data_IF_558186085686
#
_entry.id   IF_558186085686
#
_cell.length_a   1.000
_cell.length_b   1.000
_cell.length_c   1.000
_cell.angle_alpha   90.00
_cell.angle_beta   90.00
_cell.angle_gamma   90.00
#
_symmetry.space_group_name_H-M   'P 1'
#
loop_
_entity.id
_entity.type
_entity.pdbx_description
1 polymer ?
#
# COMPACT_ATOMS: atom_id res chain seq x y z
N UNK A 1 -15.37 8.97 -31.42
CA UNK A 1 -16.07 8.04 -31.12
C UNK A 1 -15.38 8.19 -29.79
N UNK A 2 -16.21 8.57 -28.41
CA UNK A 2 -15.74 8.55 -27.30
C UNK A 2 -17.39 8.11 -26.09
N UNK A 3 -17.42 7.22 -26.01
CA UNK A 3 -18.55 6.58 -25.51
C UNK A 3 -19.19 7.72 -24.43
N UNK A 4 -18.24 7.33 -23.29
CA UNK A 4 -17.95 7.86 -21.91
C UNK A 4 -16.87 8.81 -21.23
N UNK A 5 -16.15 8.78 -22.49
CA UNK A 5 -15.11 9.83 -22.15
C UNK A 5 -13.76 8.89 -22.08
N UNK A 6 -12.93 8.44 -22.00
CA UNK A 6 -11.67 7.65 -22.04
C UNK A 6 -11.00 8.83 -22.11
N UNK A 7 -10.77 9.60 -23.71
CA UNK A 7 -10.19 10.71 -23.92
C UNK A 7 -10.73 12.20 -23.24
N UNK A 8 -12.20 12.31 -23.04
CA UNK A 8 -12.79 13.60 -22.67
C UNK A 8 -12.62 13.55 -21.23
N UNK A 9 -12.56 12.72 -20.66
CA UNK A 9 -12.65 12.83 -19.10
C UNK A 9 -11.26 12.24 -18.68
N UNK A 10 -11.24 10.86 -18.85
CA UNK A 10 -9.85 10.22 -18.36
C UNK A 10 -8.54 10.38 -18.60
N UNK A 11 -8.65 10.67 -19.82
CA UNK A 11 -7.12 11.27 -20.58
C UNK A 11 -6.94 12.89 -19.96
N UNK A 12 -8.05 13.33 -20.49
CA UNK A 12 -8.01 15.20 -19.59
C UNK A 12 -7.52 15.01 -18.31
N UNK A 13 -7.80 14.57 -17.27
CA UNK A 13 -7.46 14.13 -15.91
C UNK A 13 -6.05 13.58 -15.61
N UNK A 14 -5.71 12.54 -16.79
CA UNK A 14 -4.75 11.78 -16.73
C UNK A 14 -3.26 13.01 -17.18
N UNK A 15 -3.55 13.92 -17.81
CA UNK A 15 -2.81 14.75 -18.26
C UNK A 15 -2.84 15.95 -17.36
N UNK A 16 -3.61 16.21 -16.76
CA UNK A 16 -3.37 17.24 -15.46
C UNK A 16 -2.39 16.60 -14.21
N UNK A 17 -3.05 15.13 -14.37
CA UNK A 17 -1.93 14.81 -13.22
C UNK A 17 -0.45 14.71 -13.68
N UNK A 18 0.02 14.38 -14.81
CA UNK A 18 1.23 13.97 -15.88
C UNK A 18 1.97 15.27 -15.23
N UNK A 19 0.89 16.70 -15.44
CA UNK A 19 1.83 18.25 -15.76
C UNK A 19 1.92 19.05 -14.21
N UNK A 20 0.71 18.24 -13.65
CA UNK A 20 0.94 18.64 -12.13
C UNK A 20 2.06 18.41 -11.37
N UNK A 21 2.13 16.79 -11.80
CA UNK A 21 2.83 15.94 -10.84
C UNK A 21 5.01 16.43 -11.51
N UNK A 22 4.76 17.04 -12.62
CA UNK A 22 6.10 16.97 -13.09
C UNK A 22 6.42 18.74 -12.43
N UNK A 23 5.45 19.49 -12.27
CA UNK A 23 5.69 20.91 -11.96
C UNK A 23 5.91 20.74 -10.23
N UNK A 24 4.65 19.80 -9.80
CA UNK A 24 5.50 20.22 -8.57
C UNK A 24 6.81 19.09 -7.83
N UNK A 25 7.10 18.54 -8.77
CA UNK A 25 7.91 18.03 -8.00
C UNK A 25 8.21 16.55 -7.61
N UNK A 26 8.81 15.57 -7.17
CA UNK A 26 8.96 14.29 -6.30
C UNK A 26 8.92 14.41 -4.89
N UNK A 27 8.00 13.80 -4.19
CA UNK A 27 8.05 13.73 -3.06
C UNK A 27 9.36 13.66 -2.48
N UNK A 28 9.65 14.05 -0.72
CA UNK A 28 11.05 14.04 -0.57
C UNK A 28 11.02 12.55 -0.44
N UNK A 29 12.07 11.90 -0.18
CA UNK A 29 12.38 10.65 -0.38
C UNK A 29 12.64 10.20 -1.87
N UNK A 30 11.55 10.16 -2.71
CA UNK A 30 11.35 9.20 -3.41
C UNK A 30 11.92 8.99 -4.49
N UNK A 31 13.43 9.82 -4.26
CA UNK A 31 14.45 9.24 -5.51
C UNK A 31 15.85 9.26 -4.85
N UNK A 32 16.53 8.41 -4.30
CA UNK A 32 17.97 7.89 -3.93
C UNK A 32 18.99 9.22 -4.72
N UNK A 33 20.06 9.49 -4.17
CA UNK A 33 21.41 10.15 -4.41
C UNK A 33 21.69 9.20 -5.78
N UNK A 34 21.48 8.36 -6.12
CA UNK A 34 22.04 7.30 -7.31
C UNK A 34 20.94 7.57 -8.12
N UNK A 35 19.47 8.56 -8.22
CA UNK A 35 18.73 8.20 -9.12
C UNK A 35 17.74 7.42 -9.13
N UNK A 36 17.91 6.27 -8.18
CA UNK A 36 16.88 5.17 -8.42
C UNK A 36 15.50 5.34 -7.32
N UNK A 37 13.99 5.13 -7.66
CA UNK A 37 13.43 5.28 -7.04
C UNK A 37 12.86 4.41 -5.81
N UNK A 38 12.85 5.15 -4.66
CA UNK A 38 12.25 4.16 -3.50
C UNK A 38 10.90 4.06 -3.18
N UNK A 39 10.08 2.86 -2.71
CA UNK A 39 9.31 2.94 -2.52
C UNK A 39 8.62 3.83 -1.19
N UNK A 40 7.27 4.18 -1.79
CA UNK A 40 6.52 4.74 -0.49
C UNK A 40 5.41 4.41 -0.50
N UNK A 41 5.11 3.76 0.61
CA UNK A 41 3.88 2.62 0.49
C UNK A 41 2.57 3.45 1.10
N UNK A 42 1.60 3.13 -0.03
CA UNK A 42 0.33 3.38 0.57
C UNK A 42 -0.24 2.84 2.41
N UNK A 43 -0.48 3.76 3.00
CA UNK A 43 -0.99 3.64 4.30
C UNK A 43 -1.97 2.33 4.17
N UNK A 44 -2.75 1.93 3.74
CA UNK A 44 -3.94 0.58 3.89
C UNK A 44 -4.11 0.04 2.50
N UNK A 45 -3.80 -0.81 2.19
CA UNK A 45 -4.36 -1.84 0.83
C UNK A 45 -5.58 -2.43 0.79
N UNK A 46 -6.06 -2.67 2.12
CA UNK A 46 -7.72 -3.18 2.30
C UNK A 46 -8.45 -2.28 1.90
N UNK A 47 -8.19 -0.49 2.35
CA UNK A 47 -8.68 0.96 1.81
C UNK A 47 -8.97 0.81 0.23
N UNK A 48 -7.20 0.96 -0.46
CA UNK A 48 -7.14 0.91 -1.15
C UNK A 48 -8.31 -0.30 -2.44
N UNK A 49 -8.40 -1.14 -2.03
CA UNK A 49 -9.45 -2.31 -2.37
C UNK A 49 -11.03 -2.15 -2.40
N UNK A 50 -11.62 -1.09 -1.68
CA UNK A 50 -12.72 -0.55 -1.01
C UNK A 50 -12.76 -0.05 -2.11
N UNK A 51 -11.90 1.13 -2.50
CA UNK A 51 -12.21 1.97 -3.11
C UNK A 51 -12.37 1.28 -4.62
N UNK A 52 -11.10 0.83 -4.99
CA UNK A 52 -11.32 -0.15 -6.31
C UNK A 52 -12.77 -0.75 -6.30
N UNK A 53 -13.46 -1.65 -5.20
CA UNK A 53 -14.99 -1.97 -5.62
C UNK A 53 -15.60 -0.98 -5.85
N UNK A 54 -15.87 -0.09 -5.57
CA UNK A 54 -17.21 1.22 -5.09
C UNK A 54 -16.33 1.39 -6.62
N UNK A 55 -15.40 2.31 -6.98
CA UNK A 55 -15.06 2.57 -8.59
C UNK A 55 -15.39 1.75 -9.49
N UNK A 56 -15.51 0.52 -9.34
CA UNK A 56 -16.16 -0.40 -10.39
C UNK A 56 -17.26 -0.46 -10.18
N UNK A 57 -17.83 -0.77 -9.13
CA UNK A 57 -20.10 -0.85 -9.09
C UNK A 57 -20.09 0.31 -9.75
N UNK A 58 -19.46 1.64 -9.36
CA UNK A 58 -20.05 2.81 -10.02
C UNK A 58 -19.49 2.99 -11.24
N UNK A 59 -19.14 2.73 -11.93
CA UNK A 59 -18.58 2.17 -13.55
C UNK A 59 -19.62 1.90 -13.90
N UNK A 60 -20.86 1.06 -13.23
CA UNK A 60 -21.93 0.08 -14.39
C UNK A 60 -22.58 1.85 -14.89
N UNK A 61 -22.92 2.75 -13.62
CA UNK A 61 -23.30 3.81 -13.63
C UNK A 61 -22.72 5.05 -14.63
N UNK A 62 -21.75 5.33 -14.71
CA UNK A 62 -21.01 5.75 -15.24
C UNK A 62 -20.96 5.47 -16.83
N UNK A 63 -20.45 4.44 -16.98
CA UNK A 63 -20.57 4.08 -18.83
C UNK A 63 -21.89 3.45 -18.89
N UNK A 64 -23.17 3.23 -18.01
CA UNK A 64 -23.95 3.06 -18.45
C UNK A 64 -24.86 4.15 -18.37
N UNK A 65 -24.94 4.92 -17.96
CA UNK A 65 -26.25 6.25 -17.69
C UNK A 65 -25.22 6.79 -19.29
N UNK A 66 -24.58 6.79 -19.69
CA UNK A 66 -24.15 7.42 -20.89
C UNK A 66 -24.96 7.03 -22.67
N UNK A 67 -25.68 5.87 -22.22
CA UNK A 67 -26.52 5.76 -22.93
C UNK A 67 -27.84 6.62 -22.89
N UNK A 68 -27.98 7.74 -21.74
CA UNK A 68 -29.02 8.39 -21.98
C UNK A 68 -30.30 8.15 -22.14
N UNK A 69 -30.48 6.92 -21.74
CA UNK A 69 -31.82 6.27 -21.76
C UNK A 69 -32.19 4.92 -21.47
N UNK A 70 -33.43 4.19 -21.42
CA UNK A 70 -33.51 2.83 -21.27
C UNK A 70 -35.05 2.63 -21.27
N UNK A 71 -35.59 3.41 -22.41
CA UNK A 71 -36.82 4.01 -22.45
C UNK A 71 -37.42 3.19 -24.01
N UNK A 72 -36.25 2.10 -24.68
CA UNK A 72 -36.49 1.79 -25.96
C UNK A 72 -35.46 -0.22 -25.59
N UNK A 73 -35.96 -0.97 -26.39
CA UNK A 73 -35.65 -2.36 -26.37
C UNK A 73 -34.14 -2.29 -27.05
N UNK A 74 -33.75 -1.31 -27.62
CA UNK A 74 -32.55 -0.88 -28.39
C UNK A 74 -31.39 -0.33 -27.32
N UNK A 75 -32.00 1.10 -26.45
CA UNK A 75 -31.46 1.38 -25.50
C UNK A 75 -30.91 0.34 -24.48
N UNK A 76 -31.73 -0.77 -24.12
CA UNK A 76 -32.05 -1.38 -23.16
C UNK A 76 -30.54 -2.33 -23.40
N UNK A 77 -30.67 -3.15 -24.54
CA UNK A 77 -29.69 -3.90 -25.33
C UNK A 77 -28.36 -3.07 -25.11
N UNK A 78 -28.21 -1.94 -25.96
CA UNK A 78 -27.08 -1.33 -25.79
C UNK A 78 -26.39 -1.12 -24.44
N UNK A 79 -27.45 -0.72 -23.41
CA UNK A 79 -27.09 -0.28 -21.94
C UNK A 79 -25.83 -2.17 -21.58
N UNK A 80 -27.29 -3.07 -21.63
CA UNK A 80 -26.83 -4.77 -21.54
C UNK A 80 -25.09 -5.03 -21.91
N UNK A 81 -25.30 -4.23 -23.09
CA UNK A 81 -23.93 -4.28 -24.11
C UNK A 81 -22.37 -3.62 -22.90
N UNK A 82 -22.90 -2.52 -22.77
CA UNK A 82 -21.55 -1.49 -22.05
C UNK A 82 -21.75 -2.23 -21.11
N UNK A 83 -22.41 -2.64 -19.87
CA UNK A 83 -22.31 -3.20 -18.72
C UNK A 83 -21.20 -4.54 -18.69
N UNK A 84 -21.90 -5.43 -19.96
CA UNK A 84 -20.60 -6.73 -20.18
C UNK A 84 -19.40 -6.52 -21.02
N UNK A 85 -19.11 -5.63 -21.40
CA UNK A 85 -18.18 -5.03 -22.39
C UNK A 85 -16.90 -4.42 -20.75
N UNK A 86 -17.79 -3.31 -19.61
CA UNK A 86 -17.02 -2.51 -18.72
C UNK A 86 -16.75 -3.93 -17.53
N UNK A 87 -17.27 -4.79 -17.84
CA UNK A 87 -17.29 -5.75 -16.51
C UNK A 87 -16.22 -6.56 -17.28
N UNK A 88 -16.42 -6.91 -18.42
CA UNK A 88 -15.35 -7.69 -18.43
C UNK A 88 -14.05 -7.60 -19.24
N UNK A 89 -13.84 -6.39 -19.45
CA UNK A 89 -12.52 -5.72 -20.04
C UNK A 89 -11.74 -5.79 -18.70
N UNK A 90 -12.48 -4.90 -17.68
CA UNK A 90 -11.51 -4.73 -15.97
C UNK A 90 -11.50 -6.07 -15.38
N UNK A 91 -12.21 -7.14 -15.35
CA UNK A 91 -11.53 -8.62 -14.88
C UNK A 91 -10.69 -9.13 -15.48
N UNK A 92 -10.18 -9.18 -16.99
CA UNK A 92 -9.59 -9.68 -17.96
C UNK A 92 -8.01 -8.56 -17.62
N UNK A 93 -7.89 -6.97 -17.29
CA UNK A 93 -7.10 -6.55 -17.27
C UNK A 93 -6.22 -6.66 -15.81
N UNK A 94 -7.21 -6.93 -14.66
CA UNK A 94 -6.70 -7.56 -13.28
C UNK A 94 -5.53 -8.54 -13.75
N UNK A 95 -6.66 -9.97 -14.25
CA UNK A 95 -5.75 -11.23 -14.55
C UNK A 95 -4.80 -11.23 -15.22
N UNK A 96 -5.00 -10.38 -16.53
CA UNK A 96 -3.62 -10.42 -16.81
C UNK A 96 -2.47 -9.57 -16.19
N UNK A 97 -2.79 -8.50 -15.43
CA UNK A 97 -1.92 -7.92 -14.67
C UNK A 97 -1.57 -8.50 -12.93
N UNK A 98 -2.07 -9.78 -12.85
CA UNK A 98 -1.96 -10.55 -11.73
C UNK A 98 -0.74 -11.09 -12.28
N UNK A 99 -0.90 -12.16 -13.78
CA UNK A 99 -0.09 -13.13 -14.13
C UNK A 99 1.13 -12.59 -14.43
N UNK A 100 0.61 -11.48 -14.64
CA UNK A 100 1.98 -10.44 -15.41
C UNK A 100 3.04 -10.09 -14.67
N UNK A 101 2.77 -9.60 -13.35
CA UNK A 101 3.31 -9.20 -12.51
C UNK A 101 3.94 -10.82 -11.73
N UNK A 102 3.01 -11.32 -11.23
CA UNK A 102 3.44 -12.76 -10.97
C UNK A 102 5.06 -13.63 -11.70
N UNK A 103 4.81 -13.42 -13.15
CA UNK A 103 6.00 -13.58 -14.23
C UNK A 103 7.23 -12.93 -13.18
N UNK A 104 6.81 -11.79 -13.59
CA UNK A 104 7.81 -10.45 -13.76
C UNK A 104 8.82 -10.38 -12.45
N UNK A 105 7.93 -10.14 -11.20
CA UNK A 105 8.41 -10.21 -9.95
C UNK A 105 8.78 -11.35 -9.03
N UNK A 106 7.63 -12.73 -9.79
CA UNK A 106 7.47 -14.06 -8.92
C UNK A 106 6.82 -13.69 -7.81
N UNK A 107 6.39 -12.80 -7.94
CA UNK A 107 4.73 -12.76 -6.68
C UNK A 107 3.74 -11.97 -7.39
N UNK A 108 2.84 -12.02 -6.85
CA UNK A 108 1.62 -10.86 -7.83
C UNK A 108 1.41 -9.90 -7.10
N UNK A 109 1.90 -8.27 -7.59
CA UNK A 109 1.91 -7.10 -7.17
C UNK A 109 -0.18 -6.33 -6.97
N UNK A 110 -0.33 -6.41 -5.73
CA UNK A 110 -1.89 -6.01 -5.47
C UNK A 110 -1.84 -5.06 -5.99
N UNK A 111 -1.10 -3.93 -5.57
CA UNK A 111 -1.34 -2.21 -6.10
C UNK A 111 -1.49 -2.13 -7.72
N UNK A 112 -0.62 -2.78 -8.24
CA UNK A 112 -0.76 -3.21 -9.92
C UNK A 112 -1.75 -3.52 -10.42
N UNK A 113 -2.48 -4.60 -9.79
CA UNK A 113 -3.58 -5.75 -9.61
C UNK A 113 -4.78 -4.69 -9.37
N UNK A 114 -4.99 -3.33 -8.48
CA UNK A 114 -5.93 -2.99 -8.18
C UNK A 114 -5.83 -1.43 -9.46
N UNK A 115 -4.82 -0.85 -9.68
CA UNK A 115 -4.77 -0.12 -11.26
C UNK A 115 -5.14 -0.98 -12.34
N UNK A 116 -4.88 -1.95 -12.46
CA UNK A 116 -5.08 -2.68 -14.04
C UNK A 116 -6.80 -3.05 -13.97
N UNK A 117 -7.80 -3.21 -12.74
CA UNK A 117 -8.90 -3.24 -12.68
C UNK A 117 -9.19 -1.47 -13.60
N UNK A 118 -8.68 -0.39 -12.89
CA UNK A 118 -8.86 0.71 -12.95
C UNK A 118 -8.84 0.92 -14.54
N UNK A 119 -7.73 0.60 -15.17
CA UNK A 119 -7.33 0.98 -16.21
C UNK A 119 -8.01 0.46 -17.53
N UNK A 120 -8.49 -1.14 -16.87
CA UNK A 120 -9.69 -1.81 -17.98
C UNK A 120 -10.65 -0.80 -18.21
N UNK A 121 -11.37 -0.90 -16.87
CA UNK A 121 -12.92 0.51 -16.97
C UNK A 121 -12.50 1.89 -17.72
N UNK A 122 -10.92 2.21 -17.24
CA UNK A 122 -11.02 3.56 -18.40
C UNK A 122 -10.61 3.05 -19.59
N UNK A 123 -9.80 2.19 -19.75
CA UNK A 123 -9.82 1.93 -21.37
C UNK A 123 -10.89 1.66 -22.47
N UNK A 124 -11.48 1.04 -21.30
CA UNK A 124 -13.06 0.10 -22.41
C UNK A 124 -13.95 1.80 -22.69
N UNK A 125 -13.86 2.34 -21.82
CA UNK A 125 -14.93 3.66 -21.81
C UNK A 125 -15.31 4.61 -22.93
N UNK A 126 -14.42 4.27 -23.94
CA UNK A 126 -14.49 5.37 -25.41
C UNK A 126 -15.13 3.93 -26.10
N UNK A 127 -15.27 2.80 -26.25
CA UNK A 127 -15.70 2.02 -26.85
C UNK A 127 -16.37 1.03 -26.43
N UNK A 128 -17.26 0.71 -25.03
CA UNK A 128 -17.72 -0.14 -24.50
C UNK A 128 -19.40 -0.85 -25.18
N UNK A 129 -19.60 0.38 -25.79
CA UNK A 129 -20.83 0.37 -26.36
C UNK A 129 -20.39 -0.19 -28.34
N UNK A 130 -19.38 -0.16 -28.65
CA UNK A 130 -18.99 -0.30 -30.25
C UNK A 130 -18.10 -1.06 -30.65
N UNK A 131 -17.37 -1.95 -29.22
CA UNK A 131 -16.70 -3.26 -29.40
C UNK A 131 -17.64 -4.61 -29.30
N UNK A 132 -16.92 -5.24 -29.73
CA UNK A 132 -17.31 -6.99 -29.18
C UNK A 132 -17.01 -7.24 -28.12
N UNK A 133 -17.87 -8.48 -27.11
CA UNK A 133 -16.92 -8.91 -26.04
C UNK A 133 -15.94 -9.39 -26.14
N UNK A 134 -15.46 -10.12 -27.01
CA UNK A 134 -14.03 -10.30 -27.49
C UNK A 134 -12.57 -9.21 -27.61
N UNK A 135 -13.40 -8.45 -28.53
CA UNK A 135 -12.56 -6.96 -28.64
C UNK A 135 -12.28 -6.42 -27.53
N UNK A 136 -14.00 -6.41 -26.26
CA UNK A 136 -13.07 -5.83 -25.16
C UNK A 136 -12.72 -6.68 -23.83
N UNK A 137 -12.31 -8.20 -24.04
CA UNK A 137 -11.30 -9.29 -24.01
C UNK A 137 -9.99 -8.55 -23.95
N UNK A 138 -9.96 -8.83 -25.53
CA UNK A 138 -8.37 -8.64 -25.96
C UNK A 138 -7.93 -7.16 -25.31
N UNK A 139 -8.63 -5.90 -25.55
CA UNK A 139 -8.20 -4.98 -24.74
C UNK A 139 -8.29 -4.65 -23.19
N UNK A 140 -8.70 -5.07 -22.43
CA UNK A 140 -8.24 -6.14 -21.21
C UNK A 140 -7.09 -6.52 -21.30
N UNK A 141 -6.99 -7.53 -21.54
CA UNK A 141 -5.37 -7.78 -21.79
C UNK A 141 -4.44 -7.21 -21.68
N UNK A 142 -4.60 -6.34 -23.23
CA UNK A 142 -3.56 -4.70 -23.32
C UNK A 142 -3.45 -4.13 -22.23
N UNK A 143 -4.49 -3.54 -21.77
CA UNK A 143 -4.34 -2.53 -20.32
C UNK A 143 -3.96 -2.94 -19.55
N UNK A 144 -4.11 -4.48 -18.96
CA UNK A 144 -3.73 -5.25 -18.38
C UNK A 144 -1.89 -4.90 -18.11
N UNK A 145 -1.38 -5.15 -19.31
CA UNK A 145 0.35 -5.34 -19.60
C UNK A 145 0.52 -3.53 -19.35
N UNK A 146 0.10 -3.02 -19.96
CA UNK A 146 0.44 -1.64 -20.21
C UNK A 146 0.26 -0.78 -19.07
N UNK A 147 -0.45 -1.08 -17.91
CA UNK A 147 -0.60 -0.09 -16.97
C UNK A 147 0.81 -0.49 -16.49
N UNK A 148 1.36 -1.68 -16.05
CA UNK A 148 2.67 -2.20 -15.24
C UNK A 148 3.84 -1.39 -16.26
N UNK A 149 4.08 -1.32 -17.71
CA UNK A 149 4.84 -0.83 -17.79
C UNK A 149 5.07 0.28 -18.27
N UNK A 150 3.77 0.94 -17.97
CA UNK A 150 3.98 2.55 -18.12
C UNK A 150 3.96 3.63 -16.50
N UNK A 151 3.59 2.41 -15.24
CA UNK A 151 4.09 2.94 -14.11
C UNK A 151 5.19 2.92 -14.11
N UNK A 152 6.11 1.61 -14.24
CA UNK A 152 7.76 1.37 -14.15
C UNK A 152 8.55 2.10 -15.17
N UNK A 153 7.87 2.82 -16.56
CA UNK A 153 8.15 3.40 -17.27
C UNK A 153 8.23 5.33 -16.39
N UNK A 154 7.07 5.62 -16.01
CA UNK A 154 6.69 7.13 -15.38
C UNK A 154 8.15 7.05 -13.84
N UNK A 155 7.74 5.78 -12.73
CA UNK A 155 8.94 6.17 -12.06
C UNK A 155 10.47 5.80 -12.19
N UNK A 156 10.80 4.87 -13.10
CA UNK A 156 11.98 4.46 -13.60
C UNK A 156 13.10 5.43 -14.33
N UNK A 157 12.00 6.04 -15.07
CA UNK A 157 12.81 6.33 -16.80
C UNK A 157 12.29 7.59 -16.90
N UNK A 158 11.05 8.15 -16.85
CA UNK A 158 10.63 9.38 -16.71
C UNK A 158 10.90 10.53 -15.34
N UNK A 159 11.04 9.43 -14.17
CA UNK A 159 10.80 10.02 -13.37
C UNK A 159 10.30 10.98 -12.46
N UNK A 160 8.94 10.84 -12.62
CA UNK A 160 7.55 11.53 -12.38
C UNK A 160 7.07 10.98 -11.39
N UNK A 161 6.91 11.37 -10.25
CA UNK A 161 6.46 10.78 -9.14
C UNK A 161 5.01 10.80 -9.05
N UNK A 162 4.27 9.66 -9.45
CA UNK A 162 2.52 9.63 -9.42
C UNK A 162 2.39 8.76 -8.46
N UNK A 163 1.74 8.87 -7.57
CA UNK A 163 1.74 7.96 -5.98
C UNK A 163 0.56 6.84 -5.89
N UNK A 164 -0.19 7.07 -7.02
CA UNK A 164 -1.44 6.38 -7.07
C UNK A 164 -1.60 5.39 -8.67
N UNK A 165 -0.74 6.02 -9.42
CA UNK A 165 -0.84 5.27 -10.98
C UNK A 165 -1.50 6.74 -12.06
N UNK A 166 -2.22 7.38 -11.26
CA UNK A 166 -3.14 8.05 -11.98
C UNK A 166 -2.44 8.34 -13.89
N UNK A 167 -1.39 9.07 -13.74
CA UNK A 167 -1.02 9.05 -15.09
C UNK A 167 -0.91 8.19 -15.94
N UNK A 168 -0.93 6.76 -15.38
CA UNK A 168 -0.74 5.61 -16.14
C UNK A 168 -1.96 4.90 -16.72
N UNK A 169 -2.98 4.82 -15.52
CA UNK A 169 -4.38 4.86 -15.68
C UNK A 169 -4.97 5.35 -16.60
N UNK A 170 -5.56 6.90 -15.97
CA UNK A 170 -5.91 7.95 -16.94
C UNK A 170 -5.38 8.22 -18.16
N UNK A 171 -4.14 8.85 -18.20
CA UNK A 171 -3.23 9.69 -19.39
C UNK A 171 -3.52 8.30 -20.54
N UNK A 172 -2.47 7.16 -20.16
CA UNK A 172 -2.25 6.44 -20.82
C UNK A 172 -2.85 5.21 -21.34
N UNK A 173 -4.16 4.86 -20.59
CA UNK A 173 -4.97 4.01 -20.57
C UNK A 173 -6.22 4.41 -21.75
N UNK A 174 -6.49 5.58 -21.11
CA UNK A 174 -7.70 6.59 -21.65
C UNK A 174 -7.34 7.07 -23.08
N UNK A 175 -6.22 7.28 -23.42
CA UNK A 175 -5.64 8.08 -24.69
C UNK A 175 -5.81 6.36 -25.42
N UNK A 176 -5.08 5.07 -25.04
CA UNK A 176 -4.99 4.08 -25.57
C UNK A 176 -6.13 3.53 -25.77
N UNK A 177 -7.28 3.52 -24.79
CA UNK A 177 -8.59 3.20 -25.25
C UNK A 177 -9.23 4.25 -26.60
N UNK A 178 -9.56 4.86 -26.50
CA UNK A 178 -9.93 5.59 -27.13
C UNK A 178 -9.43 5.09 -29.15
N UNK A 179 -8.09 5.18 -29.38
CA UNK A 179 -7.17 4.69 -30.48
C UNK A 179 -7.80 3.29 -30.67
N UNK A 180 -7.80 2.28 -29.36
CA UNK A 180 -8.56 0.70 -29.44
C UNK A 180 -9.51 0.21 -30.06
N UNK A 181 -9.81 1.65 -29.53
CA UNK A 181 -11.73 1.45 -30.28
C UNK A 181 -11.80 1.31 -31.76
N UNK A 182 -10.48 2.46 -32.18
CA UNK A 182 -10.36 2.52 -33.80
C UNK A 182 -9.88 1.35 -34.88
N UNK A 183 -9.62 0.55 -33.42
CA UNK A 183 -9.33 -1.50 -34.49
C UNK A 183 -10.23 -2.09 -33.96
N UNK A 184 -11.20 -2.06 -33.06
CA UNK A 184 -11.93 -3.13 -32.42
C UNK A 184 -13.62 -3.07 -32.53
N UNK A 185 -14.18 -1.47 -33.33
CA UNK A 185 -15.16 -1.19 -33.40
C UNK A 185 -15.79 -1.91 -34.58
N UNK A 186 -16.99 -2.48 -34.04
CA UNK A 186 -17.91 -3.66 -35.10
C UNK A 186 -18.60 -2.77 -36.18
N UNK A 187 -19.24 -1.77 -35.97
CA UNK A 187 -19.49 -0.81 -36.81
C UNK A 187 -21.23 -0.74 -36.41
N UNK A 188 -21.71 -1.26 -35.44
CA UNK A 188 -23.11 -1.11 -34.65
C UNK A 188 -23.27 0.41 -34.41
N UNK A 189 -22.28 1.33 -33.32
CA UNK A 189 -22.62 2.18 -32.86
C UNK A 189 -21.59 3.25 -33.57
N UNK A 190 -20.75 3.13 -34.41
CA UNK A 190 -20.03 4.04 -35.15
C UNK A 190 -19.46 3.30 -36.27
N UNK A 191 -18.23 3.69 -37.13
CA UNK A 191 -17.87 3.33 -38.23
C UNK A 191 -17.18 2.16 -37.82
N UNK A 192 -17.00 1.12 -38.31
CA UNK A 192 -16.64 0.07 -38.70
C UNK A 192 -14.58 -0.07 -38.25
N UNK A 193 -13.96 -0.47 -37.62
CA UNK A 193 -12.57 -0.24 -36.96
C UNK A 193 -11.84 -1.15 -37.84
N UNK A 194 -10.50 -1.02 -37.98
CA UNK A 194 -9.67 -2.31 -38.88
C UNK A 194 -10.02 -3.70 -38.61
N UNK A 195 -9.87 -4.24 -37.96
CA UNK A 195 -10.25 -5.67 -37.66
C UNK A 195 -11.34 -5.81 -38.09
N UNK A 196 -12.73 -5.17 -38.35
CA UNK A 196 -13.34 -5.36 -39.18
C UNK A 196 -13.96 -4.33 -40.19
N UNK A 197 -13.03 -4.45 -40.98
CA UNK A 197 -13.02 -4.03 -42.60
C UNK A 197 -12.88 -2.46 -42.43
N UNK A 198 -13.36 -1.87 -41.76
CA UNK A 198 -12.91 -0.33 -41.88
C UNK A 198 -11.95 0.32 -42.14
N UNK A 199 -10.93 -0.14 -42.73
CA UNK A 199 -9.71 0.62 -42.72
C UNK A 199 -9.15 1.70 -42.14
N UNK A 200 -8.33 2.49 -42.30
CA UNK A 200 -7.53 2.92 -41.12
C UNK A 200 -8.61 4.66 -41.24
N UNK A 201 -9.50 4.95 -41.46
CA UNK A 201 -10.27 5.90 -41.52
C UNK A 201 -10.77 6.54 -40.53
N UNK A 202 -11.36 5.88 -39.58
CA UNK A 202 -11.95 5.68 -38.51
C UNK A 202 -10.34 5.41 -37.34
N UNK A 203 -9.37 4.41 -37.12
CA UNK A 203 -8.48 4.97 -36.38
C UNK A 203 -7.70 6.38 -36.76
N UNK A 204 -7.58 6.77 -37.64
CA UNK A 204 -6.72 8.23 -37.90
C UNK A 204 -7.78 9.26 -37.18
N UNK A 205 -9.47 9.21 -37.08
CA UNK A 205 -9.81 10.28 -36.49
C UNK A 205 -9.48 10.07 -35.53
N UNK A 206 -9.81 8.72 -34.37
CA UNK A 206 -9.63 8.56 -33.02
C UNK A 206 -8.58 8.91 -32.79
N UNK A 207 -7.13 8.76 -33.48
CA UNK A 207 -5.84 9.58 -33.00
C UNK A 207 -5.65 10.58 -33.17
N UNK A 208 -6.11 11.12 -33.61
CA UNK A 208 -6.17 12.53 -34.10
C UNK A 208 -6.80 13.10 -32.95
N UNK A 209 -8.26 13.01 -32.45
CA UNK A 209 -8.92 13.18 -31.19
C UNK A 209 -8.39 13.32 -30.11
N UNK A 210 -7.13 11.96 -29.81
CA UNK A 210 -6.62 12.10 -28.72
C UNK A 210 -5.34 12.93 -28.87
N UNK A 211 -4.86 13.15 -29.70
CA UNK A 211 -3.85 14.00 -30.13
C UNK A 211 -4.17 15.66 -29.75
N UNK A 212 -5.29 15.81 -30.29
CA UNK A 212 -5.79 17.73 -30.70
C UNK A 212 -6.11 17.28 -28.96
N UNK A 213 -6.75 16.59 -27.52
CA UNK A 213 -6.93 17.01 -27.01
C UNK A 213 -6.34 16.90 -25.54
N UNK A 214 -4.85 16.04 -26.04
CA UNK A 214 -3.78 15.79 -25.48
C UNK A 214 -3.15 17.18 -25.63
N UNK A 215 -2.87 18.06 -26.81
CA UNK A 215 -2.46 19.46 -27.25
C UNK A 215 -2.86 20.26 -26.52
N UNK A 216 -4.08 20.42 -26.35
CA UNK A 216 -5.12 21.58 -26.23
C UNK A 216 -4.84 21.48 -24.43
N UNK A 217 -5.33 20.60 -23.71
CA UNK A 217 -5.27 20.39 -21.99
C UNK A 217 -3.76 20.71 -21.79
N UNK A 218 -2.48 19.90 -22.15
CA UNK A 218 -1.83 20.28 -21.89
C UNK A 218 -0.95 21.68 -22.42
N UNK A 219 -1.50 22.50 -23.09
CA UNK A 219 -0.96 24.14 -22.91
C UNK A 219 -2.18 24.95 -21.44
N UNK A 220 -3.43 24.40 -21.66
CA UNK A 220 -4.12 25.21 -20.59
C UNK A 220 -3.60 24.79 -19.26
N UNK A 221 -3.43 23.68 -19.01
CA UNK A 221 -3.16 23.10 -17.66
C UNK A 221 -2.05 23.38 -17.09
N UNK A 222 -0.66 23.28 -18.19
CA UNK A 222 0.38 24.13 -17.68
C UNK A 222 0.34 25.63 -17.55
N UNK A 223 -0.19 26.52 -18.02
CA UNK A 223 -0.56 27.41 -17.61
C UNK A 223 -1.22 28.27 -16.56
N UNK A 224 -2.18 26.85 -16.40
CA UNK A 224 -2.87 26.81 -14.46
C UNK A 224 -1.87 26.97 -13.73
N UNK A 225 -1.44 25.83 -14.05
CA UNK A 225 -0.17 25.65 -12.75
C UNK A 225 0.90 26.09 -12.44
N UNK A 226 1.69 26.75 -13.52
CA UNK A 226 2.32 27.72 -13.31
C UNK A 226 2.13 29.19 -12.75
N UNK A 227 0.79 29.49 -13.22
CA UNK A 227 -0.10 30.55 -12.57
C UNK A 227 0.02 30.39 -10.59
N UNK A 228 -0.57 28.90 -10.62
CA UNK A 228 -0.91 28.84 -9.18
C UNK A 228 0.48 28.94 -8.40
N UNK A 229 1.39 28.31 -9.05
CA UNK A 229 2.95 27.95 -8.69
C UNK A 229 3.37 29.16 -8.25
N UNK A 230 3.18 30.61 -8.70
CA UNK A 230 3.84 31.71 -8.68
C UNK A 230 3.31 32.73 -8.38
N UNK A 231 1.69 32.43 -7.59
CA UNK A 231 0.81 33.11 -6.86
C UNK A 231 0.21 32.90 -5.47
N UNK A 232 -0.07 31.44 -5.16
CA UNK A 232 -0.23 30.79 -3.69
C UNK A 232 0.87 29.59 -3.58
N UNK A 233 1.51 29.24 -4.43
CA UNK A 233 2.46 28.05 -4.26
C UNK A 233 1.16 26.74 -4.57
N UNK A 234 1.78 25.70 -4.90
CA UNK A 234 1.71 24.43 -4.98
C UNK A 234 1.77 23.28 -3.76
N UNK A 235 3.12 23.57 -3.22
CA UNK A 235 3.82 22.91 -2.52
C UNK A 235 3.82 22.73 -1.11
N UNK A 236 3.54 21.84 -0.30
CA UNK A 236 3.62 22.27 1.46
C UNK A 236 4.94 22.26 1.82
N UNK A 237 5.26 22.97 2.87
CA UNK A 237 6.82 23.14 3.53
C UNK A 237 7.32 21.71 3.55
N UNK A 238 8.59 21.91 2.90
CA UNK A 238 9.64 20.34 3.25
C UNK A 238 9.34 20.25 5.22
N UNK A 239 9.24 20.81 5.70
CA UNK A 239 8.97 20.48 7.20
C UNK A 239 7.73 19.68 7.54
N UNK A 240 6.89 20.51 7.20
CA UNK A 240 5.45 19.53 7.09
C UNK A 240 5.18 18.17 6.11
N UNK A 241 6.02 18.23 5.30
CA UNK A 241 5.82 17.26 3.97
C UNK A 241 6.73 15.77 5.04
N UNK A 242 7.67 16.26 5.64
CA UNK A 242 8.32 15.33 6.76
C UNK A 242 7.62 14.76 7.81
N UNK A 243 7.37 15.75 8.25
CA UNK A 243 6.20 15.33 9.58
C UNK A 243 4.96 14.73 9.21
N UNK A 244 4.36 15.04 8.02
CA UNK A 244 3.11 14.68 7.38
C UNK A 244 1.66 15.62 7.70
N UNK A 245 1.26 15.55 6.87
CA UNK A 245 0.52 17.08 6.63
C UNK A 245 -0.86 17.12 7.70
N UNK A 246 -1.41 15.93 8.00
CA UNK A 246 -2.74 15.57 8.83
C UNK A 246 -2.41 16.94 9.92
N UNK A 247 -1.71 17.39 10.54
CA UNK A 247 -1.44 18.02 11.38
C UNK A 247 -1.62 19.30 10.81
N UNK A 248 -0.91 20.03 9.65
CA UNK A 248 -0.71 21.33 9.39
C UNK A 248 -2.41 21.41 8.88
N UNK A 249 -2.74 20.46 7.91
CA UNK A 249 -3.93 20.95 7.45
C UNK A 249 -5.25 20.64 8.09
N UNK A 250 -5.42 19.74 9.01
CA UNK A 250 -6.33 18.96 9.28
C UNK A 250 -6.68 19.12 10.89
N UNK A 251 -5.25 19.22 11.59
CA UNK A 251 -4.92 19.99 12.90
C UNK A 251 -5.37 18.69 13.74
N UNK A 252 -5.02 17.67 12.82
CA UNK A 252 -4.86 16.11 13.47
C UNK A 252 -3.49 15.18 13.87
N UNK A 253 -3.27 14.75 15.29
CA UNK A 253 -1.89 14.21 15.48
C UNK A 253 -1.83 12.53 14.47
N UNK A 254 -3.22 12.02 13.58
CA UNK A 254 -2.98 11.31 12.53
C UNK A 254 -4.66 10.79 12.07
N UNK A 255 -4.70 11.14 11.15
CA UNK A 255 -6.49 10.62 10.43
C UNK A 255 -6.63 9.06 10.43
N UNK A 256 -5.17 8.11 11.37
CA UNK A 256 -5.94 6.51 11.06
C UNK A 256 -5.48 6.52 12.97
N UNK A 257 -6.62 6.53 13.34
CA UNK A 257 -6.38 6.11 15.08
C UNK A 257 -6.24 4.57 15.04
N UNK A 258 -5.49 4.34 15.99
CA UNK A 258 -4.98 2.36 15.75
C UNK A 258 -4.66 1.92 14.37
N UNK A 259 -3.65 2.48 13.83
CA UNK A 259 -3.26 2.10 12.69
C UNK A 259 -1.39 2.46 13.55
N UNK A 260 -0.85 1.20 13.41
CA UNK A 260 0.45 1.31 13.67
C UNK A 260 1.31 2.14 12.33
N UNK A 261 1.67 3.51 11.84
CA UNK A 261 2.30 3.75 10.76
C UNK A 261 3.78 3.02 10.86
N UNK A 262 4.28 1.67 10.28
CA UNK A 262 5.86 1.64 9.89
C UNK A 262 6.10 2.84 10.10
N UNK A 263 7.65 3.31 11.01
CA UNK A 263 8.65 4.43 10.28
C UNK A 263 8.99 3.88 9.28
N UNK A 264 8.99 4.90 8.50
CA UNK A 264 9.57 4.90 6.61
C UNK A 264 11.01 4.57 7.36
N UNK A 265 11.68 3.98 6.92
CA UNK A 265 12.90 3.79 7.45
C UNK A 265 13.69 4.46 5.79
N UNK A 266 12.89 5.03 4.86
CA UNK A 266 13.73 5.43 3.80
C UNK A 266 14.56 7.43 4.29
N UNK A 267 14.19 8.00 5.13
CA UNK A 267 14.43 8.99 5.84
C UNK A 267 15.46 9.01 6.62
N UNK A 268 16.26 8.11 7.23
CA UNK A 268 17.21 7.94 8.17
C UNK A 268 18.47 8.44 7.68
N UNK A 269 18.85 9.36 6.81
CA UNK A 269 19.78 9.92 6.06
C UNK A 269 19.34 11.48 6.60
N UNK A 270 20.72 11.62 7.71
CA UNK A 270 21.01 12.92 8.10
C UNK A 270 19.93 14.35 7.37
N UNK A 271 18.79 14.49 7.89
CA UNK A 271 18.77 16.04 8.59
C UNK A 271 19.80 16.01 9.66
N UNK A 272 19.73 17.49 9.34
CA UNK A 272 21.34 18.18 10.86
C UNK A 272 20.13 18.07 11.81
N UNK A 273 20.76 17.03 12.91
CA UNK A 273 20.24 16.87 14.00
C UNK A 273 20.33 18.00 14.38
N UNK A 274 18.99 19.34 14.47
CA UNK A 274 19.49 19.76 15.31
C UNK A 274 20.12 19.69 16.77
N UNK A 275 21.48 19.67 16.97
CA UNK A 275 22.00 19.21 18.33
C UNK A 275 20.72 19.19 19.23
N UNK A 276 20.65 18.04 20.32
CA UNK A 276 19.67 18.00 21.22
C UNK A 276 20.35 19.39 22.63
N UNK A 277 19.30 19.82 22.39
CA UNK A 277 19.31 21.15 23.38
C UNK A 277 19.48 19.71 24.70
N UNK A 278 20.84 20.19 25.22
CA UNK A 278 21.15 19.59 26.78
C UNK A 278 20.52 19.72 27.08
N UNK A 279 19.86 19.07 27.98
CA UNK A 279 18.91 19.21 29.07
C UNK A 279 20.01 19.71 30.07
N UNK A 280 20.17 20.38 30.99
CA UNK A 280 20.74 20.93 32.12
C UNK A 280 20.76 19.84 32.71
N UNK A 281 21.66 19.60 33.82
CA UNK A 281 21.69 18.37 34.80
C UNK A 281 20.78 18.85 35.78
N UNK A 282 20.45 20.21 35.93
CA UNK A 282 19.38 20.67 37.32
C UNK A 282 17.83 20.26 36.58
N UNK A 283 17.37 20.10 35.24
CA UNK A 283 16.64 19.46 35.22
C UNK A 283 15.45 18.40 35.00
N UNK A 284 16.83 17.34 35.81
CA UNK A 284 16.80 15.95 35.90
C UNK A 284 16.00 15.91 36.99
N UNK A 285 14.78 15.69 36.90
CA UNK A 285 13.96 14.81 38.42
C UNK A 285 15.01 14.18 39.35
N UNK A 286 15.28 14.28 40.22
CA UNK A 286 16.31 12.76 41.00
C UNK A 286 15.50 12.24 41.02
N UNK A 287 16.01 10.93 40.46
CA UNK A 287 15.25 9.27 40.50
C UNK A 287 15.52 9.06 42.03
N UNK A 288 14.80 9.23 43.05
CA UNK A 288 14.65 8.27 44.29
C UNK A 288 15.52 6.91 44.27
N UNK A 289 16.98 7.05 44.80
CA UNK A 289 16.89 5.61 44.87
C UNK A 289 16.31 4.71 45.95
N UNK A 290 16.00 3.98 45.26
CA UNK A 290 15.04 3.11 46.43
C UNK A 290 16.36 2.08 47.06
N UNK A 291 16.33 1.81 48.23
CA UNK A 291 17.84 1.02 49.11
C UNK A 291 17.30 -0.62 48.26
N UNK A 292 18.33 -0.80 47.51
CA UNK A 292 18.59 -2.35 47.14
C UNK A 292 18.33 -3.14 48.17
N UNK A 293 17.50 -3.86 48.65
CA UNK A 293 17.09 -4.74 49.40
C UNK A 293 18.17 -5.87 49.04
N UNK A 294 19.11 -5.98 49.47
CA UNK A 294 19.85 -7.14 49.59
C UNK A 294 19.06 -8.37 50.12
N UNK A 295 18.68 -9.67 49.10
CA UNK A 295 18.14 -10.55 49.19
C UNK A 295 18.39 -11.41 50.38
N UNK A 296 17.82 -11.53 51.34
CA UNK A 296 18.22 -12.56 52.41
C UNK A 296 18.30 -14.23 52.19
N UNK A 297 19.31 -15.16 52.42
CA UNK A 297 19.52 -16.03 52.26
C UNK A 297 17.89 -17.14 52.26
N UNK A 298 17.09 -17.21 51.39
CA UNK A 298 15.81 -17.98 51.69
C UNK A 298 14.78 -17.38 50.89
N UNK A 299 14.32 -15.64 50.42
CA UNK A 299 13.95 -15.54 49.65
C UNK A 299 13.48 -15.78 47.88
N UNK A 300 12.42 -16.49 47.60
CA UNK A 300 12.01 -16.75 46.07
C UNK A 300 12.63 -15.67 45.36
N UNK A 301 14.03 -16.13 44.47
CA UNK A 301 14.01 -15.48 43.45
C UNK A 301 13.03 -15.79 42.17
N UNK A 302 12.76 -14.00 41.72
CA UNK A 302 11.80 -13.72 40.52
C UNK A 302 12.46 -13.87 39.30
N UNK A 303 12.73 -14.43 38.52
CA UNK A 303 12.80 -14.23 36.85
C UNK A 303 11.90 -14.24 35.60
N UNK A 304 12.27 -12.77 35.50
CA UNK A 304 11.65 -12.77 33.74
C UNK A 304 12.53 -14.00 32.76
N UNK A 305 11.72 -14.04 31.78
CA UNK A 305 12.36 -14.90 30.50
C UNK A 305 11.18 -13.93 29.56
N UNK A 306 11.70 -13.47 28.46
CA UNK A 306 11.61 -12.73 27.50
C UNK A 306 12.15 -13.74 26.65
N UNK A 307 10.77 -14.24 25.37
CA UNK A 307 11.07 -14.83 24.61
C UNK A 307 10.50 -14.21 22.71
N UNK A 308 11.64 -13.81 21.97
CA UNK A 308 11.44 -13.41 21.26
C UNK A 308 11.07 -14.18 19.74
N UNK A 309 10.04 -14.74 18.98
CA UNK A 309 9.50 -15.74 18.47
C UNK A 309 9.06 -15.12 17.24
N UNK A 310 9.09 -16.10 15.56
CA UNK A 310 7.61 -15.60 15.00
C UNK A 310 6.26 -16.10 15.74
N UNK A 311 5.17 -15.09 14.70
CA UNK A 311 4.15 -15.23 15.26
C UNK A 311 3.49 -16.88 14.99
N UNK A 312 4.17 -17.52 14.16
CA UNK A 312 3.30 -18.86 13.47
C UNK A 312 3.85 -19.81 14.61
N UNK A 313 4.73 -19.14 15.46
CA UNK A 313 5.17 -19.88 16.89
C UNK A 313 4.53 -19.79 18.07
N UNK A 314 3.40 -18.91 17.93
CA UNK A 314 3.07 -18.44 19.66
C UNK A 314 2.16 -19.49 20.18
N UNK A 315 1.28 -19.80 19.22
CA UNK A 315 0.42 -20.90 19.68
C UNK A 315 0.92 -22.09 20.19
N UNK A 316 2.07 -22.77 19.23
CA UNK A 316 2.57 -24.03 19.95
C UNK A 316 3.26 -23.58 21.27
N UNK A 317 3.92 -22.27 21.64
CA UNK A 317 4.61 -21.92 22.62
C UNK A 317 3.97 -21.97 23.88
N UNK A 318 2.62 -20.87 23.18
CA UNK A 318 1.65 -21.17 24.79
C UNK A 318 1.30 -22.46 25.24
N UNK A 319 0.92 -23.37 24.30
CA UNK A 319 0.69 -24.84 24.74
C UNK A 319 1.36 -25.77 25.52
N UNK A 320 3.03 -25.10 24.98
CA UNK A 320 3.98 -25.99 25.83
C UNK A 320 4.56 -25.66 27.16
N UNK A 321 4.23 -24.49 27.09
CA UNK A 321 4.00 -23.12 28.49
C UNK A 321 3.02 -23.80 29.69
N UNK A 322 1.83 -24.24 29.06
CA UNK A 322 0.85 -24.72 29.89
C UNK A 322 1.02 -25.64 30.15
N UNK A 323 1.88 -26.85 29.87
CA UNK A 323 2.27 -27.83 30.48
C UNK A 323 3.29 -28.16 31.43
N UNK A 324 3.56 -27.43 31.44
CA UNK A 324 4.49 -27.33 32.28
C UNK A 324 4.37 -26.27 33.57
N UNK A 325 2.95 -25.62 33.50
CA UNK A 325 2.51 -24.94 34.89
C UNK A 325 2.59 -23.39 34.22
N UNK A 326 3.03 -22.79 33.25
CA UNK A 326 2.85 -21.44 33.20
C UNK A 326 1.34 -21.66 33.07
N UNK A 327 1.10 -20.64 34.14
CA UNK A 327 -0.43 -19.80 33.41
C UNK A 327 -0.94 -18.87 33.04
N UNK A 328 0.65 -18.05 33.47
CA UNK A 328 0.38 -16.52 33.30
C UNK A 328 1.42 -15.88 32.25
N UNK A 329 1.22 -15.05 30.96
CA UNK A 329 2.18 -14.56 30.00
C UNK A 329 1.98 -13.45 29.16
N UNK A 330 2.68 -12.59 28.97
CA UNK A 330 2.43 -11.16 28.42
C UNK A 330 2.88 -11.06 26.94
N UNK A 331 1.84 -10.98 25.95
CA UNK A 331 1.93 -10.89 24.32
C UNK A 331 2.03 -9.62 24.10
N UNK A 332 3.55 -9.26 23.39
CA UNK A 332 3.27 -7.90 22.78
C UNK A 332 4.06 -8.45 21.29
N UNK A 333 3.52 -7.63 20.21
CA UNK A 333 4.03 -7.80 18.53
C UNK A 333 4.84 -6.64 18.84
N UNK A 334 6.16 -7.44 17.96
CA UNK A 334 7.27 -6.27 17.80
C UNK A 334 7.83 -6.49 16.22
N UNK A 335 8.72 -5.45 16.24
CA UNK A 335 9.34 -5.87 15.05
C UNK A 335 10.81 -5.44 15.10
N UNK A 336 11.14 -6.70 14.70
CA UNK A 336 12.70 -7.40 14.52
C UNK A 336 13.16 -6.66 13.39
N UNK A 337 14.40 -6.24 13.20
CA UNK A 337 15.70 -6.44 12.76
C UNK A 337 16.66 -7.00 12.76
N UNK A 338 17.50 -7.66 12.14
CA UNK A 338 18.78 -8.22 12.27
C UNK A 338 19.03 -8.87 10.78
N UNK A 339 19.88 -9.81 10.68
CA UNK A 339 20.48 -10.35 9.57
C UNK A 339 19.55 -10.75 9.30
N UNK A 340 18.53 -11.66 9.20
CA UNK A 340 17.67 -11.92 8.83
C UNK A 340 17.06 -10.93 7.79
N UNK A 341 17.09 -11.00 6.94
CA UNK A 341 16.70 -9.77 5.44
C UNK A 341 14.96 -10.32 5.15
N UNK A 342 13.84 -10.18 5.15
CA UNK A 342 12.79 -10.44 4.21
C UNK A 342 13.31 -10.91 3.02
N UNK A 343 12.02 -11.73 2.66
CA UNK A 343 12.19 -11.87 0.93
C UNK A 343 11.92 -10.66 0.63
N UNK A 344 12.07 -10.06 -0.62
CA UNK A 344 12.48 -8.46 -1.32
C UNK A 344 10.76 -8.63 -1.82
N UNK A 345 10.15 -7.61 -1.38
CA UNK A 345 8.47 -7.58 -1.68
C UNK A 345 9.18 -6.64 -2.66
N UNK A 346 7.89 -6.38 -4.02
CA UNK A 346 7.60 -5.38 -4.63
C UNK A 346 6.36 -4.60 -4.76
N UNK A 347 6.56 -3.53 -4.87
CA UNK A 347 5.64 -1.94 -4.91
C UNK A 347 5.78 -1.20 -5.79
N UNK A 348 4.96 -1.35 -7.00
CA UNK A 348 4.79 -1.05 -8.15
C UNK A 348 6.15 -1.39 -8.95
N UNK A 349 6.67 -2.28 -8.71
CA UNK A 349 7.67 -3.03 -9.48
C UNK A 349 9.39 -2.60 -9.12
N UNK A 350 9.07 -1.63 -7.89
CA UNK A 350 9.91 -0.91 -6.59
C UNK A 350 10.13 -1.92 -5.56
N UNK A 351 11.45 -2.45 -5.97
CA UNK A 351 11.85 -3.52 -4.75
C UNK A 351 11.93 -2.69 -3.04
N UNK A 352 11.22 -3.52 -2.22
CA UNK A 352 11.23 -2.77 -0.71
C UNK A 352 11.94 -3.65 0.12
N UNK A 353 12.96 -2.71 0.12
CA UNK A 353 13.74 -3.34 1.68
C UNK A 353 12.93 -3.44 2.92
N UNK A 354 12.54 -4.24 3.59
CA UNK A 354 11.96 -4.76 4.63
C UNK A 354 12.90 -5.10 5.55
N UNK A 355 13.56 -4.36 6.20
CA UNK A 355 14.50 -4.00 7.07
C UNK A 355 14.24 -4.68 8.56
N UNK A 356 12.47 -4.33 8.93
CA UNK A 356 12.10 -4.96 9.91
C UNK A 356 11.20 -5.76 9.87
N UNK A 357 10.90 -7.30 10.32
CA UNK A 357 10.27 -8.24 9.81
C UNK A 357 9.61 -8.69 11.57
N UNK A 358 7.79 -8.94 11.68
CA UNK A 358 6.72 -8.95 12.31
C UNK A 358 7.30 -10.08 13.06
N UNK A 359 7.68 -9.55 14.67
CA UNK A 359 7.59 -11.24 15.52
C UNK A 359 6.92 -10.14 16.45
N UNK A 360 6.85 -11.92 17.57
CA UNK A 360 5.96 -11.70 19.00
C UNK A 360 7.28 -11.69 20.33
N UNK A 361 7.04 -11.10 21.33
CA UNK A 361 7.49 -11.16 22.65
C UNK A 361 6.86 -11.57 23.32
N UNK A 362 6.93 -13.18 23.58
CA UNK A 362 6.21 -13.36 24.81
C UNK A 362 7.50 -13.37 26.40
N UNK A 363 6.97 -12.37 27.28
CA UNK A 363 7.12 -12.55 28.97
C UNK A 363 6.68 -13.22 29.78
N UNK A 364 7.76 -13.76 30.70
CA UNK A 364 7.14 -14.94 31.86
C UNK A 364 7.54 -14.66 32.79
N UNK A 365 7.07 -14.37 33.74
CA UNK A 365 7.59 -14.58 35.12
C UNK A 365 7.53 -15.66 36.08
N UNK A 366 8.65 -15.88 36.58
CA UNK A 366 8.81 -17.25 37.29
C UNK A 366 8.94 -17.29 38.44
N UNK A 367 8.74 -17.68 39.51
CA UNK A 367 9.33 -18.11 41.21
C UNK A 367 9.63 -20.40 40.59
N UNK A 368 8.21 -20.68 41.03
CA UNK A 368 8.54 -22.13 41.26
C UNK A 368 8.82 -23.43 40.09
N UNK A 369 8.25 -22.72 39.06
CA UNK A 369 9.26 -23.00 37.54
C UNK A 369 10.29 -23.37 37.44
N UNK A 370 11.37 -23.74 37.70
CA UNK A 370 12.63 -23.92 37.10
C UNK A 370 12.76 -23.00 35.60
N UNK A 371 13.27 -22.06 36.12
CA UNK A 371 14.18 -21.16 34.66
C UNK A 371 14.63 -21.74 33.39
N UNK A 372 15.69 -22.68 33.81
CA UNK A 372 15.91 -24.05 32.99
C UNK A 372 14.81 -24.75 31.99
N UNK A 373 13.87 -25.04 32.59
CA UNK A 373 12.53 -26.11 32.30
C UNK A 373 11.86 -25.32 31.48
N UNK A 374 11.52 -23.60 31.37
CA UNK A 374 11.12 -22.81 30.82
C UNK A 374 11.64 -22.13 29.38
N UNK A 375 13.62 -22.56 29.47
CA UNK A 375 14.14 -22.35 28.51
C UNK A 375 14.19 -23.22 27.62
N UNK A 376 14.41 -24.70 28.27
CA UNK A 376 14.43 -26.07 27.18
C UNK A 376 12.90 -26.36 26.33
N UNK A 377 11.89 -26.07 27.18
CA UNK A 377 10.74 -26.06 26.45
C UNK A 377 10.48 -24.89 25.00
N UNK A 378 10.72 -24.03 25.36
CA UNK A 378 10.98 -22.30 24.26
C UNK A 378 11.58 -23.01 23.44
N UNK A 379 12.99 -23.72 23.45
CA UNK A 379 14.14 -24.00 22.59
C UNK A 379 13.17 -25.47 21.49
N UNK A 380 12.78 -26.11 22.16
CA UNK A 380 12.37 -27.39 22.07
C UNK A 380 11.08 -27.19 20.45
N UNK A 381 10.19 -26.28 20.99
CA UNK A 381 9.05 -25.54 20.16
C UNK A 381 9.72 -24.53 19.44
N UNK A 382 10.54 -24.17 19.38
CA UNK A 382 11.31 -22.55 18.55
C UNK A 382 11.93 -23.17 17.39
N UNK A 383 13.06 -24.34 17.79
CA UNK A 383 13.79 -24.42 16.98
C UNK A 383 13.47 -25.05 15.47
N UNK A 384 14.42 -24.52 14.71
CA UNK A 384 13.98 -25.06 13.28
C UNK A 384 15.57 -25.21 12.61
N UNK A 385 16.30 -25.06 12.89
CA UNK A 385 17.52 -25.33 12.71
C UNK A 385 18.06 -24.13 11.73
N UNK A 386 17.66 -22.83 11.66
CA UNK A 386 17.92 -21.77 10.39
C UNK A 386 17.82 -20.58 11.70
N UNK A 387 18.46 -19.56 10.83
CA UNK A 387 17.99 -17.88 11.84
C UNK A 387 17.03 -17.70 11.47
N UNK A 388 16.79 -17.55 12.53
CA UNK A 388 14.97 -16.69 12.96
C UNK A 388 14.77 -17.50 14.06
N UNK A 389 15.45 -18.88 14.50
CA UNK A 389 14.35 -19.14 15.76
C UNK A 389 13.97 -18.63 16.49
N UNK A 390 14.71 -17.18 16.84
CA UNK A 390 14.09 -16.51 18.17
C UNK A 390 15.78 -16.56 19.25
N UNK A 391 14.96 -15.81 20.60
CA UNK A 391 16.31 -15.09 21.70
C UNK A 391 15.38 -15.47 22.77
N UNK A 392 16.17 -15.74 23.72
CA UNK A 392 15.26 -16.04 24.89
C UNK A 392 16.13 -15.39 25.94
N UNK A 393 16.03 -14.24 26.44
CA UNK A 393 16.51 -13.18 27.51
C UNK A 393 16.08 -13.55 28.92
N UNK A 394 16.81 -13.31 29.56
CA UNK A 394 16.49 -13.93 31.43
C UNK A 394 16.71 -12.82 32.03
N UNK A 395 16.23 -12.08 32.96
CA UNK A 395 15.84 -11.08 33.63
C UNK A 395 16.06 -11.32 34.91
N UNK A 396 16.65 -10.79 35.88
CA UNK A 396 16.86 -10.78 37.54
C UNK A 396 15.23 -9.33 37.48
N UNK A 397 14.04 -10.08 38.30
CA UNK A 397 13.31 -9.17 38.91
C UNK A 397 13.07 -8.80 40.21
N UNK A 398 13.70 -7.44 40.57
CA UNK A 398 13.91 -7.38 41.97
C UNK A 398 12.23 -7.34 42.85
N UNK A 399 11.28 -6.95 42.84
CA UNK A 399 9.75 -7.59 43.03
C UNK A 399 8.53 -7.65 42.02
N UNK A 400 7.59 -7.78 42.19
CA UNK A 400 6.33 -8.49 41.71
C UNK A 400 5.26 -7.58 42.52
N UNK A 401 4.00 -6.83 42.71
CA UNK A 401 3.23 -6.67 43.17
C UNK A 401 1.81 -7.00 42.13
N UNK A 402 0.56 -7.05 43.03
CA UNK A 402 -0.54 -7.33 42.56
C UNK A 402 -1.21 -5.79 42.32
N UNK A 403 -1.78 -5.43 41.26
CA UNK A 403 -2.15 -4.46 41.35
C UNK A 403 -3.94 -3.86 42.30
N UNK A 404 -4.29 -5.16 41.79
CA UNK A 404 -5.80 -5.42 42.60
C UNK A 404 -5.87 -5.35 44.28
N UNK A 405 -4.70 -6.33 44.69
CA UNK A 405 -4.71 -6.50 46.57
C UNK A 405 -3.95 -5.77 47.05
N UNK A 406 -2.51 -5.53 46.12
CA UNK A 406 -1.45 -4.74 47.15
C UNK A 406 -0.53 -5.71 47.49
N UNK A 407 -0.45 -7.12 47.28
CA UNK A 407 0.38 -8.03 47.63
C UNK A 407 1.70 -8.42 46.95
N UNK A 408 2.55 -8.36 47.35
CA UNK A 408 3.83 -8.35 47.30
C UNK A 408 4.70 -10.11 46.76
N UNK A 409 5.79 -10.21 46.26
CA UNK A 409 6.64 -11.26 46.16
C UNK A 409 5.79 -12.50 45.52
N UNK A 410 5.90 -13.65 46.31
CA UNK A 410 5.63 -14.40 45.80
C UNK A 410 3.96 -14.61 45.55
N UNK A 411 3.10 -14.16 46.88
CA UNK A 411 2.04 -13.92 46.52
C UNK A 411 1.04 -13.21 45.52
N UNK A 412 1.77 -12.25 44.91
CA UNK A 412 1.39 -11.56 44.24
C UNK A 412 1.42 -12.27 42.63
N UNK A 413 1.80 -13.38 42.65
CA UNK A 413 1.99 -14.48 41.29
C UNK A 413 1.28 -15.71 41.41
N UNK A 414 0.38 -15.73 42.30
CA UNK A 414 -1.03 -16.64 42.91
C UNK A 414 -2.23 -15.91 42.23
N UNK A 415 -2.21 -16.33 41.55
CA UNK A 415 -3.66 -16.29 40.57
C UNK A 415 -4.98 -17.45 41.65
N UNK A 416 -5.16 -16.86 42.90
CA UNK A 416 -6.26 -17.53 43.71
C UNK A 416 -7.50 -16.70 43.12
N UNK A 417 -8.73 -17.49 42.82
CA UNK A 417 -10.28 -16.60 42.76
C UNK A 417 -10.65 -16.36 44.18
#
# INVERSE_FOLDING_TARGET
>A
HDFAGSTAVHMVGGVCALIGAKILGPRIGKYGKDGKPRAILGHNLTFAALGVFILWFCWFGFNGASTLGMDSDELVQSAGLVFFNTNLCAAVACCATLVFTWIRYKKPDVSMTYNAALAGLVGITAGCDAVSPLGSAIMGLVFGIVIVLSVEFFDKVAKIDDPVGAISVHCVCGALGTILTGFFATGVSTEKGVFYGGGFHFLGVQTLGVVTVAAYVSVIITVVFLLLKHTIGLRADAADEIEGLDVSEHGLLTAYAGFAMLPDTATAEEAPVAAPVAATADEAIPVRKVPVRTAEAGTPKFTKVEILCKEAKLEPLKNAMSQIGITGMTVSHVLGCGIQKGRPEYYRGVPVETNLLPKVQVDIVVSKVPVRSVIETAKKVLYIGHIGDGKIFVYDVENVVKVRTGEEGYDALLDEE
#
